data_IF_369777915243
#
_entry.id   IF_369777915243
#
_cell.length_a   1.000
_cell.length_b   1.000
_cell.length_c   1.000
_cell.angle_alpha   90.00
_cell.angle_beta   90.00
_cell.angle_gamma   90.00
#
_symmetry.space_group_name_H-M   'P 1'
#
loop_
_entity.id
_entity.type
_entity.pdbx_description
1 polymer ?
#
# COMPACT_ATOMS: atom_id res chain seq x y z
N UNK A 1 7.15 27.64 2.23
CA UNK A 1 6.29 26.52 2.35
C UNK A 1 6.57 25.30 2.22
N UNK A 2 5.85 23.81 2.80
CA UNK A 2 6.44 23.00 2.26
C UNK A 2 6.39 22.07 1.00
N UNK A 3 7.32 21.50 0.69
CA UNK A 3 7.61 20.84 -0.57
C UNK A 3 6.66 19.65 -0.17
N UNK A 4 5.77 19.40 -1.60
CA UNK A 4 5.24 18.25 -1.93
C UNK A 4 6.19 16.96 -2.17
N UNK A 5 6.02 15.89 -0.87
CA UNK A 5 7.15 14.54 -1.89
C UNK A 5 6.61 14.29 -3.17
N UNK A 6 7.98 13.16 -3.86
CA UNK A 6 7.50 12.95 -4.68
C UNK A 6 7.04 11.75 -4.68
N UNK A 7 5.58 11.17 -5.38
CA UNK A 7 4.64 10.45 -5.26
C UNK A 7 5.03 8.90 -5.76
N UNK A 8 6.01 8.93 -6.96
CA UNK A 8 6.42 7.44 -7.36
C UNK A 8 7.13 6.41 -6.59
N UNK A 9 6.91 6.83 -5.54
CA UNK A 9 7.77 5.48 -4.57
C UNK A 9 6.96 5.38 -2.75
N UNK A 10 6.13 6.61 -2.83
CA UNK A 10 5.55 6.84 -1.61
C UNK A 10 4.58 5.17 -0.83
N UNK A 11 4.12 4.60 -1.66
CA UNK A 11 3.74 3.25 -1.51
C UNK A 11 4.37 2.24 -0.96
N UNK A 12 5.83 2.40 -0.60
CA UNK A 12 7.09 1.73 -0.41
C UNK A 12 7.94 2.56 0.66
N UNK A 13 8.16 3.61 0.46
CA UNK A 13 8.93 4.43 1.06
C UNK A 13 8.39 4.23 2.87
N UNK A 14 7.15 3.94 3.11
CA UNK A 14 6.53 4.30 4.70
C UNK A 14 5.87 2.92 5.37
N UNK A 15 5.99 2.67 6.26
CA UNK A 15 5.29 1.66 6.95
C UNK A 15 3.92 1.59 6.95
N UNK A 16 3.56 0.85 6.55
CA UNK A 16 1.90 0.63 6.14
C UNK A 16 1.67 0.73 4.59
N UNK A 17 2.31 1.24 4.10
CA UNK A 17 2.47 1.60 2.32
C UNK A 17 1.04 1.87 1.92
N UNK A 18 0.53 0.96 1.11
CA UNK A 18 -0.95 1.42 0.41
C UNK A 18 -1.89 1.83 1.00
N UNK A 19 -1.81 1.18 2.19
CA UNK A 19 -2.84 1.02 3.25
C UNK A 19 -3.20 2.43 4.24
N UNK A 20 -1.97 2.89 4.20
CA UNK A 20 -1.46 4.26 4.97
C UNK A 20 -1.98 5.44 4.12
N UNK A 21 -1.60 5.23 2.80
CA UNK A 21 -2.02 6.59 2.17
C UNK A 21 -3.34 6.67 2.33
N UNK A 22 -4.26 5.13 1.84
CA UNK A 22 -5.37 5.53 1.63
C UNK A 22 -6.28 6.11 3.31
N UNK A 23 -5.32 5.49 4.48
CA UNK A 23 -6.43 5.96 5.99
C UNK A 23 -5.87 7.36 5.80
N UNK A 24 -4.70 8.14 5.40
CA UNK A 24 -4.52 9.50 5.15
C UNK A 24 -4.84 9.95 4.43
N UNK A 25 -5.66 9.99 3.04
CA UNK A 25 -6.65 10.74 2.18
C UNK A 25 -7.69 10.33 3.19
N UNK A 26 -8.33 9.50 3.72
CA UNK A 26 -9.59 9.21 4.20
C UNK A 26 -10.05 9.46 5.85
N UNK A 27 -8.82 9.76 6.53
CA UNK A 27 -8.58 10.64 8.07
C UNK A 27 -9.05 12.15 8.34
N UNK A 28 -9.42 13.01 7.28
CA UNK A 28 -9.45 14.05 7.58
C UNK A 28 -10.77 14.37 8.32
N UNK A 29 -10.80 15.75 8.50
CA UNK A 29 -11.84 15.91 9.48
C UNK A 29 -12.27 15.09 10.82
N UNK A 30 -11.38 14.37 11.56
CA UNK A 30 -11.44 13.95 12.78
C UNK A 30 -11.04 15.06 13.77
N UNK A 31 -11.67 14.68 14.88
CA UNK A 31 -11.68 16.01 16.44
C UNK A 31 -10.22 15.52 16.48
N UNK A 32 -9.65 16.77 16.70
CA UNK A 32 -8.03 16.65 17.42
C UNK A 32 -8.13 16.69 18.50
N UNK A 33 -7.14 15.34 19.11
CA UNK A 33 -7.20 15.17 20.95
C UNK A 33 -7.21 16.21 21.52
N UNK A 34 -7.25 15.97 22.66
CA UNK A 34 -7.70 17.59 23.46
C UNK A 34 -6.06 17.55 23.77
N UNK A 35 -5.99 19.07 23.87
CA UNK A 35 -4.51 19.62 24.00
C UNK A 35 -3.74 19.47 22.80
N UNK A 36 -4.25 19.11 21.74
CA UNK A 36 -3.48 19.43 20.74
C UNK A 36 -3.50 20.59 19.59
N UNK A 37 -2.86 21.63 19.70
CA UNK A 37 -2.87 22.84 18.73
C UNK A 37 -2.28 22.50 17.69
N UNK A 38 -3.11 23.10 16.69
CA UNK A 38 -3.13 23.17 15.33
C UNK A 38 -2.98 24.11 14.93
N UNK A 39 -1.25 24.71 14.38
CA UNK A 39 -1.02 25.69 14.28
C UNK A 39 -1.64 26.29 12.36
N UNK A 40 -1.88 27.43 12.45
CA UNK A 40 -2.36 28.32 11.29
C UNK A 40 -1.42 27.68 9.95
N UNK A 41 -2.57 27.48 9.08
CA UNK A 41 -2.00 26.61 7.92
C UNK A 41 -1.51 24.64 8.12
N UNK A 42 -1.88 24.55 9.33
CA UNK A 42 -1.54 22.89 9.16
C UNK A 42 -3.24 22.51 9.36
N UNK A 43 -3.48 21.22 8.47
CA UNK A 43 -4.50 20.56 8.94
C UNK A 43 -4.33 19.19 10.21
N UNK A 44 -5.58 19.07 10.64
CA UNK A 44 -4.91 17.82 11.52
C UNK A 44 -5.54 16.22 10.75
N UNK A 45 -4.85 15.18 10.83
CA UNK A 45 -4.73 14.02 10.78
C UNK A 45 -4.25 12.88 11.35
N UNK A 46 -5.14 11.82 11.82
CA UNK A 46 -4.48 11.26 12.62
C UNK A 46 -3.66 10.27 12.25
N UNK A 47 -3.23 9.93 10.68
CA UNK A 47 -2.23 9.63 9.46
C UNK A 47 -1.49 9.93 9.69
N UNK A 48 -1.15 11.43 9.71
CA UNK A 48 0.01 12.27 9.28
C UNK A 48 0.84 12.16 10.31
N UNK A 49 2.06 12.68 10.01
CA UNK A 49 3.28 11.99 11.63
C UNK A 49 2.96 13.35 12.53
N UNK A 50 3.17 13.25 13.54
CA UNK A 50 2.76 13.95 14.74
C UNK A 50 1.12 14.37 14.81
N UNK A 51 0.31 13.93 13.85
CA UNK A 51 -1.29 13.97 13.69
C UNK A 51 -1.68 15.41 13.01
N UNK A 52 -0.14 15.78 12.43
CA UNK A 52 -0.56 17.50 11.58
C UNK A 52 0.27 17.47 10.36
N UNK A 53 -0.44 17.97 9.23
CA UNK A 53 -0.21 17.84 7.93
C UNK A 53 -0.10 19.35 7.81
N UNK A 54 0.60 19.99 6.42
CA UNK A 54 0.69 21.12 5.56
C UNK A 54 -0.64 20.98 4.05
N UNK A 55 -0.87 19.77 4.24
CA UNK A 55 -1.66 19.38 3.02
C UNK A 55 -3.39 19.32 3.43
N UNK A 56 -3.91 20.51 2.63
CA UNK A 56 -5.44 20.23 2.56
C UNK A 56 -6.08 19.26 1.94
N UNK A 57 -7.28 18.48 2.55
CA UNK A 57 -7.66 17.69 2.25
C UNK A 57 -8.26 17.68 0.52
N UNK A 58 -7.59 16.16 -0.04
CA UNK A 58 -7.37 16.82 -1.80
C UNK A 58 -8.65 16.12 -2.52
N UNK A 59 -9.48 15.40 -1.62
CA UNK A 59 -10.86 14.57 -1.97
C UNK A 59 -11.85 15.06 -1.24
N UNK A 60 -12.96 15.35 -2.51
CA UNK A 60 -14.33 15.42 -1.98
C UNK A 60 -15.40 14.92 -2.63
N UNK A 61 -16.41 14.62 -2.38
CA UNK A 61 -17.47 13.76 -2.84
C UNK A 61 -18.06 14.43 -4.26
N UNK A 62 -17.81 13.59 -5.08
CA UNK A 62 -18.02 14.22 -6.43
C UNK A 62 -17.62 14.82 -7.33
N UNK A 63 -16.17 15.00 -6.58
CA UNK A 63 -15.28 15.78 -6.96
C UNK A 63 -14.51 15.37 -8.88
N UNK A 64 -14.63 14.15 -8.95
CA UNK A 64 -14.46 12.96 -10.51
C UNK A 64 -15.82 12.32 -10.65
N UNK A 65 -16.08 12.50 -12.22
CA UNK A 65 -16.71 12.17 -12.87
C UNK A 65 -16.03 10.79 -13.59
N UNK A 66 -16.31 9.51 -13.00
CA UNK A 66 -16.08 8.23 -13.32
C UNK A 66 -16.62 7.70 -14.89
N UNK A 67 -15.86 7.18 -16.28
CA UNK A 67 -16.66 6.71 -17.29
C UNK A 67 -16.83 5.67 -17.35
N UNK A 68 -17.17 4.77 -15.96
CA UNK A 68 -17.41 3.61 -15.67
C UNK A 68 -19.29 3.61 -15.54
N UNK A 69 -19.51 5.13 -15.35
CA UNK A 69 -20.50 5.23 -13.75
C UNK A 69 -20.69 4.74 -12.28
N UNK A 70 -19.69 5.04 -11.73
CA UNK A 70 -19.08 4.69 -10.49
C UNK A 70 -19.12 5.80 -9.63
N UNK A 71 -19.75 5.85 -8.71
CA UNK A 71 -19.92 6.64 -7.81
C UNK A 71 -18.53 7.68 -7.33
N UNK A 72 -18.91 8.74 -7.17
CA UNK A 72 -17.37 9.42 -6.92
C UNK A 72 -17.25 9.91 -5.36
N UNK A 73 -17.09 8.87 -5.01
CA UNK A 73 -17.50 8.80 -3.29
C UNK A 73 -15.94 9.51 -2.79
N UNK A 74 -15.48 9.41 -2.47
CA UNK A 74 -14.34 9.96 -1.25
C UNK A 74 -13.42 8.62 -0.88
N UNK A 75 -14.25 7.72 -0.32
CA UNK A 75 -13.17 6.38 0.22
C UNK A 75 -13.26 5.72 -1.53
N UNK A 76 -14.26 5.63 -2.40
CA UNK A 76 -13.76 5.23 -4.27
C UNK A 76 -12.21 5.88 -4.60
N UNK A 77 -12.75 7.21 -4.42
CA UNK A 77 -11.55 7.90 -5.13
C UNK A 77 -9.71 7.66 -4.61
N UNK A 78 -10.39 7.72 -2.92
CA UNK A 78 -8.90 7.31 -2.35
C UNK A 78 -8.70 5.93 -2.90
N UNK A 79 -9.54 4.98 -2.86
CA UNK A 79 -8.56 3.54 -3.20
C UNK A 79 -8.32 2.97 -4.73
N UNK A 80 -9.08 4.15 -5.60
CA UNK A 80 -8.45 4.27 -6.99
C UNK A 80 -6.94 5.07 -7.44
N UNK A 81 -6.58 5.97 -6.05
CA UNK A 81 -5.53 6.44 -6.32
C UNK A 81 -4.53 5.89 -5.45
N UNK A 82 -4.73 5.31 -4.72
CA UNK A 82 -3.40 4.36 -3.75
C UNK A 82 -3.46 2.85 -4.51
N UNK A 83 -4.58 2.64 -5.20
CA UNK A 83 -4.12 1.52 -6.52
C UNK A 83 -3.36 1.83 -7.01
N UNK A 84 -3.43 2.98 -7.80
CA UNK A 84 -2.63 3.63 -8.83
C UNK A 84 -0.77 3.96 -8.43
N UNK A 85 -1.32 4.71 -7.33
CA UNK A 85 0.53 5.07 -6.47
C UNK A 85 1.26 3.50 -6.23
N UNK A 86 0.33 2.01 -5.75
CA UNK A 86 1.15 1.27 -5.33
C UNK A 86 1.55 0.65 -6.85
N UNK A 87 0.81 0.62 -8.13
CA UNK A 87 1.12 0.41 -9.52
C UNK A 87 2.32 0.94 -9.74
N UNK A 88 2.32 2.25 -9.72
CA UNK A 88 3.51 3.13 -9.82
C UNK A 88 4.87 2.81 -9.18
N UNK A 89 4.83 2.38 -7.88
CA UNK A 89 5.77 2.33 -6.89
C UNK A 89 6.42 0.92 -7.02
N UNK A 90 5.62 -0.29 -7.96
CA UNK A 90 5.98 -1.47 -8.55
C UNK A 90 5.38 -2.19 -9.41
N UNK A 91 6.20 -1.58 -10.49
CA UNK A 91 5.51 -1.66 -12.10
C UNK A 91 5.26 -3.44 -12.47
N UNK A 92 6.03 -3.95 -12.22
CA UNK A 92 6.63 -5.10 -12.67
C UNK A 92 5.85 -6.45 -11.40
N UNK A 93 5.02 -5.66 -10.44
CA UNK A 93 4.69 -6.62 -9.88
C UNK A 93 3.76 -7.71 -10.11
N UNK A 94 2.78 -7.74 -10.65
CA UNK A 94 2.33 -9.13 -11.86
C UNK A 94 2.94 -10.16 -12.28
N UNK A 95 4.28 -9.84 -13.10
CA UNK A 95 5.00 -10.61 -13.82
C UNK A 95 6.22 -10.80 -13.03
N UNK A 96 6.77 -10.35 -11.80
CA UNK A 96 7.21 -10.96 -10.41
C UNK A 96 6.52 -11.93 -10.02
N UNK A 97 5.34 -11.92 -9.66
CA UNK A 97 4.16 -12.72 -9.14
C UNK A 97 4.27 -14.09 -10.02
N UNK A 98 3.80 -14.07 -11.37
CA UNK A 98 3.40 -14.96 -12.22
C UNK A 98 4.76 -15.81 -12.26
N UNK A 99 5.99 -15.37 -12.56
CA UNK A 99 7.15 -16.01 -12.15
C UNK A 99 7.60 -16.46 -10.93
N UNK A 100 7.38 -16.20 -9.90
CA UNK A 100 7.65 -16.94 -8.27
C UNK A 100 6.92 -17.71 -8.50
N UNK A 101 5.24 -17.58 -9.01
CA UNK A 101 4.09 -18.84 -8.97
C UNK A 101 5.35 -20.27 -9.00
N UNK A 102 5.52 -19.95 -9.99
CA UNK A 102 6.27 -20.96 -11.14
C UNK A 102 7.38 -21.39 -10.47
N UNK A 103 8.38 -20.69 -9.98
CA UNK A 103 9.72 -21.14 -9.39
C UNK A 103 9.20 -21.56 -7.66
N UNK A 104 8.48 -21.33 -7.58
CA UNK A 104 8.18 -21.86 -6.09
C UNK A 104 7.37 -23.50 -5.97
N UNK A 105 6.21 -23.44 -7.11
CA UNK A 105 6.01 -25.02 -7.62
C UNK A 105 7.12 -25.84 -7.58
N UNK A 106 8.38 -25.58 -8.77
CA UNK A 106 9.59 -26.05 -9.48
C UNK A 106 10.64 -26.17 -7.96
N UNK A 107 10.38 -25.77 -6.97
CA UNK A 107 11.36 -25.76 -5.83
C UNK A 107 10.83 -26.81 -4.50
N UNK A 108 9.41 -26.65 -4.56
CA UNK A 108 8.40 -27.89 -3.81
C UNK A 108 8.68 -29.13 -4.60
N UNK A 109 8.58 -29.38 -6.23
CA UNK A 109 9.18 -30.41 -6.68
C UNK A 109 10.40 -31.17 -6.37
N UNK A 110 11.27 -30.12 -6.77
CA UNK A 110 12.90 -30.50 -6.32
C UNK A 110 13.04 -30.80 -5.13
N UNK A 111 12.55 -30.21 -4.22
CA UNK A 111 12.80 -30.86 -2.42
C UNK A 111 11.71 -31.86 -2.38
N UNK A 112 10.89 -32.31 -2.84
CA UNK A 112 9.72 -33.85 -2.58
C UNK A 112 11.42 -35.06 -3.15
N UNK A 113 11.40 -34.38 -4.09
CA UNK A 113 12.36 -35.64 -4.88
C UNK A 113 13.52 -35.77 -4.13
N UNK A 114 14.15 -34.50 -3.66
CA UNK A 114 15.39 -34.57 -2.57
C UNK A 114 14.70 -35.34 -1.59
N UNK A 115 14.38 -35.18 -1.16
CA UNK A 115 13.83 -35.77 0.52
C UNK A 115 13.52 -37.51 0.22
N UNK A 116 12.93 -37.75 -1.21
CA UNK A 116 12.78 -39.15 -1.32
C UNK A 116 14.02 -39.88 -2.18
N UNK A 117 14.85 -38.80 -2.65
CA UNK A 117 16.57 -39.91 -2.51
C UNK A 117 17.44 -39.94 -1.26
N UNK A 118 16.59 -38.70 -0.40
CA UNK A 118 17.84 -38.96 0.72
C UNK A 118 17.34 -40.08 1.68
N UNK A 119 15.93 -40.32 1.27
CA UNK A 119 15.72 -41.59 2.23
C UNK A 119 15.75 -42.61 1.53
N UNK A 120 16.12 -42.43 0.54
CA UNK A 120 15.93 -44.16 -0.11
C UNK A 120 17.51 -44.17 -0.26
N UNK A 121 18.76 -43.51 -0.13
CA UNK A 121 20.29 -43.17 0.12
C UNK A 121 20.68 -44.30 1.45
N UNK A 122 20.24 -43.35 2.43
CA UNK A 122 20.23 -43.43 3.99
C UNK A 122 19.08 -44.65 4.60
N UNK A 123 18.45 -45.48 3.93
CA UNK A 123 17.79 -46.49 4.02
C UNK A 123 18.81 -47.52 4.33
N UNK A 124 20.19 -47.76 4.25
CA UNK A 124 21.10 -49.31 4.34
C UNK A 124 21.90 -48.43 5.25
N UNK A 125 22.00 -47.62 5.83
CA UNK A 125 22.79 -47.16 6.75
C UNK A 125 22.11 -47.44 8.02
N UNK A 126 22.98 -48.05 9.05
CA UNK A 126 22.45 -48.10 10.62
C UNK A 126 22.40 -47.24 11.56
#
# INVERSE_FOLDING_TARGET
GVMPPDQSRLAVVHPGGVDRIYAFLTGYGQPAPPGMVVPQGMFHNPYAAQGLTAMPPPLHEGGVTYPDGTPGTVAQQARDVTTFLAWVATPHLTERHRLGVGAVVFLVFVLILSICLKRRTWSNVP
#
